data_IF_543962292327
#
_entry.id   IF_543962292327
#
_cell.length_a   1.000
_cell.length_b   1.000
_cell.length_c   1.000
_cell.angle_alpha   90.00
_cell.angle_beta   90.00
_cell.angle_gamma   90.00
#
_symmetry.space_group_name_H-M   'P 1'
#
loop_
_entity.id
_entity.type
_entity.pdbx_description
1 polymer ?
#
# COMPACT_ATOMS: atom_id res chain seq x y z
N UNK A 1 -16.25 52.42 26.07
CA UNK A 1 -15.40 51.69 26.38
C UNK A 1 -15.56 50.40 25.83
N UNK A 2 -15.24 50.32 24.93
CA UNK A 2 -15.55 49.39 23.91
C UNK A 2 -14.16 47.83 24.39
N UNK A 3 -14.71 46.85 25.00
CA UNK A 3 -13.35 45.74 25.23
C UNK A 3 -13.50 44.94 23.60
N UNK A 4 -12.42 44.79 23.11
CA UNK A 4 -11.97 44.18 22.18
C UNK A 4 -11.32 42.64 22.43
N UNK A 5 -12.61 41.57 22.69
CA UNK A 5 -12.07 39.99 22.75
C UNK A 5 -10.98 39.63 21.51
N UNK A 6 -9.82 39.46 21.95
CA UNK A 6 -9.10 38.97 21.19
C UNK A 6 -9.28 37.36 21.33
N UNK A 7 -10.36 36.39 20.12
CA UNK A 7 -10.07 34.96 20.08
C UNK A 7 -9.05 34.53 19.57
N UNK A 8 -7.95 34.39 19.94
CA UNK A 8 -7.23 33.50 19.30
C UNK A 8 -7.50 32.28 19.15
N UNK A 9 -7.47 32.02 17.63
CA UNK A 9 -7.86 30.79 17.16
C UNK A 9 -6.41 30.14 17.23
N UNK A 10 -6.54 28.75 18.19
CA UNK A 10 -5.25 27.85 17.60
C UNK A 10 -5.70 27.23 16.40
N UNK A 11 -5.12 27.36 15.30
CA UNK A 11 -4.73 26.20 14.69
C UNK A 11 -4.02 25.12 14.95
N UNK A 12 -4.79 24.24 15.73
CA UNK A 12 -4.25 22.80 15.80
C UNK A 12 -3.71 22.59 14.17
N UNK A 13 -2.67 22.44 13.95
CA UNK A 13 -2.11 21.57 12.83
C UNK A 13 -2.29 20.35 13.39
N UNK A 14 -3.63 19.09 13.25
CA UNK A 14 -3.20 17.86 12.88
C UNK A 14 -2.27 17.10 12.11
N UNK A 15 -1.29 17.22 11.76
CA UNK A 15 -0.23 16.69 11.58
C UNK A 15 -0.90 15.19 10.77
N UNK A 16 -1.49 14.70 10.33
CA UNK A 16 -1.46 13.54 10.18
C UNK A 16 -0.45 12.90 9.45
N UNK A 17 0.16 12.33 10.74
CA UNK A 17 1.48 11.12 10.88
C UNK A 17 0.37 9.79 9.87
N UNK A 18 0.92 9.99 9.07
CA UNK A 18 0.59 8.03 8.27
C UNK A 18 0.99 7.75 9.27
N UNK A 19 0.49 6.64 9.43
CA UNK A 19 1.10 5.24 10.25
C UNK A 19 2.24 4.54 9.12
N UNK A 20 3.18 5.58 9.09
CA UNK A 20 4.59 4.66 8.87
C UNK A 20 4.43 4.64 11.03
N UNK A 21 4.92 3.24 10.61
CA UNK A 21 5.28 2.55 11.59
C UNK A 21 6.45 3.59 12.13
N UNK A 22 6.94 4.10 13.19
CA UNK A 22 8.27 4.58 13.65
C UNK A 22 9.23 3.78 12.66
N UNK A 23 9.92 3.80 11.22
CA UNK A 23 11.04 3.88 10.90
C UNK A 23 12.08 4.95 12.28
N UNK A 24 12.52 3.78 12.84
CA UNK A 24 13.45 3.43 13.40
C UNK A 24 14.59 5.10 13.38
N UNK A 25 14.38 6.61 13.07
CA UNK A 25 15.29 7.23 12.57
C UNK A 25 17.12 7.17 12.99
N UNK A 26 16.54 6.55 14.45
CA UNK A 26 18.02 5.83 15.10
C UNK A 26 18.71 4.56 14.43
N UNK A 27 18.57 4.41 12.79
CA UNK A 27 19.48 3.47 12.38
C UNK A 27 20.85 3.70 12.23
N UNK A 28 21.77 3.13 13.08
CA UNK A 28 23.29 3.13 13.42
C UNK A 28 23.55 3.50 11.86
N UNK A 29 24.30 4.94 12.16
CA UNK A 29 25.10 5.40 10.86
C UNK A 29 26.06 4.78 11.66
N UNK A 30 27.67 4.14 10.62
CA UNK A 30 28.69 3.04 11.29
C UNK A 30 29.35 4.30 12.01
N UNK A 31 29.51 3.58 13.70
CA UNK A 31 30.14 3.75 14.68
C UNK A 31 29.16 4.26 15.63
N UNK A 32 28.27 4.34 15.45
CA UNK A 32 27.33 5.06 16.55
C UNK A 32 26.88 3.70 17.98
N UNK A 33 27.95 2.79 18.03
CA UNK A 33 27.96 1.96 19.55
C UNK A 33 26.61 0.80 19.80
N UNK A 34 25.95 0.64 18.47
CA UNK A 34 25.25 -0.45 18.98
C UNK A 34 25.63 -1.64 18.94
N UNK A 35 25.55 -2.63 19.56
CA UNK A 35 26.61 -3.70 19.97
C UNK A 35 27.00 -4.86 18.67
N UNK A 36 25.97 -5.05 17.61
CA UNK A 36 26.29 -5.68 16.45
C UNK A 36 27.09 -4.66 15.39
N UNK A 37 27.11 -3.69 15.76
CA UNK A 37 27.83 -2.63 14.45
C UNK A 37 29.30 -2.83 15.17
N UNK A 38 29.75 -3.03 16.95
CA UNK A 38 31.05 -2.89 17.18
C UNK A 38 31.65 -4.37 16.97
N UNK A 39 31.03 -5.25 16.62
CA UNK A 39 31.61 -6.81 16.31
C UNK A 39 29.98 -7.68 16.03
N UNK A 40 29.74 -7.73 14.76
CA UNK A 40 28.62 -8.31 14.34
C UNK A 40 29.66 -9.80 14.46
N UNK A 41 29.27 -10.58 15.58
CA UNK A 41 29.67 -11.62 16.34
C UNK A 41 28.98 -12.69 15.12
N UNK A 42 29.79 -13.20 14.57
CA UNK A 42 29.17 -14.55 13.50
C UNK A 42 28.57 -15.34 14.41
N UNK A 43 26.66 -15.33 14.21
CA UNK A 43 26.03 -15.92 14.78
C UNK A 43 26.92 -17.28 15.11
N UNK A 44 26.62 -18.08 15.90
CA UNK A 44 27.12 -19.40 16.14
C UNK A 44 28.72 -20.09 15.38
N UNK A 45 29.67 -18.87 15.25
CA UNK A 45 30.91 -19.08 14.71
C UNK A 45 31.16 -20.71 14.26
N UNK A 46 31.10 -21.17 15.31
CA UNK A 46 31.68 -23.16 15.45
C UNK A 46 30.44 -23.96 14.77
N UNK A 47 29.33 -23.88 14.78
CA UNK A 47 28.28 -24.44 14.31
C UNK A 47 28.25 -24.69 12.60
N UNK A 48 28.06 -26.52 12.12
CA UNK A 48 28.42 -26.91 11.11
C UNK A 48 27.44 -26.26 9.84
N UNK A 49 27.71 -25.69 8.69
CA UNK A 49 27.30 -25.12 7.67
C UNK A 49 26.94 -26.32 6.85
N UNK A 50 25.27 -26.77 6.45
CA UNK A 50 24.50 -27.00 5.81
C UNK A 50 24.71 -26.83 4.49
N UNK A 51 24.65 -27.70 3.14
CA UNK A 51 24.56 -27.39 1.84
C UNK A 51 23.08 -26.31 1.95
N UNK A 52 23.10 -25.23 1.00
CA UNK A 52 22.44 -24.52 1.08
C UNK A 52 20.75 -24.97 0.55
N UNK A 53 19.58 -24.85 0.95
CA UNK A 53 18.53 -25.11 -0.19
C UNK A 53 18.49 -23.91 -0.80
N UNK A 54 17.79 -24.20 -2.57
CA UNK A 54 18.27 -23.03 -3.35
C UNK A 54 16.74 -23.12 -3.56
N UNK A 55 16.36 -21.47 -3.74
CA UNK A 55 15.28 -21.33 -4.48
C UNK A 55 15.31 -19.92 -5.38
N UNK A 56 14.60 -20.17 -6.64
CA UNK A 56 14.19 -19.47 -7.63
C UNK A 56 13.05 -18.89 -7.62
N UNK A 57 12.65 -17.10 -7.64
CA UNK A 57 12.05 -16.59 -7.67
C UNK A 57 11.37 -15.32 -8.77
N UNK A 58 10.64 -15.29 -8.88
CA UNK A 58 10.42 -14.13 -10.01
C UNK A 58 9.79 -13.01 -9.40
N UNK A 59 10.21 -11.74 -9.27
CA UNK A 59 9.46 -10.74 -8.41
C UNK A 59 9.02 -9.43 -9.44
N UNK A 60 8.07 -9.46 -9.09
CA UNK A 60 7.28 -8.04 -9.87
C UNK A 60 7.83 -7.02 -9.38
N UNK A 61 8.13 -6.06 -10.05
CA UNK A 61 8.23 -4.36 -9.52
C UNK A 61 7.03 -4.13 -9.08
N UNK A 62 6.35 -3.45 -7.72
CA UNK A 62 6.14 -3.88 -6.66
C UNK A 62 6.09 -2.50 -6.10
N UNK A 63 5.57 -1.04 -6.05
CA UNK A 63 5.78 0.22 -5.85
C UNK A 63 5.30 0.36 -3.80
N UNK A 64 4.45 -0.83 -3.94
CA UNK A 64 3.57 -0.75 -2.64
C UNK A 64 4.54 -2.00 -1.47
N UNK A 65 5.63 -2.45 -1.49
CA UNK A 65 6.04 -3.42 -0.21
C UNK A 65 4.91 -4.51 -0.02
N UNK A 66 4.77 -5.64 -1.61
CA UNK A 66 4.44 -6.60 -1.33
C UNK A 66 5.48 -7.56 -1.51
N UNK A 67 5.59 -8.39 -0.04
CA UNK A 67 6.35 -9.74 -0.16
C UNK A 67 5.65 -10.95 -0.97
N UNK A 68 6.71 -11.68 -2.11
CA UNK A 68 6.62 -12.68 -2.58
C UNK A 68 6.70 -13.73 -1.18
N UNK A 69 5.76 -14.44 -0.94
CA UNK A 69 5.86 -15.35 0.44
C UNK A 69 6.09 -16.86 -0.14
N UNK A 70 6.69 -17.31 0.82
CA UNK A 70 7.77 -18.81 0.32
C UNK A 70 7.37 -19.44 1.66
N UNK A 71 6.23 -20.41 1.67
CA UNK A 71 6.43 -21.32 2.99
C UNK A 71 7.25 -21.99 2.96
N UNK A 72 8.05 -22.25 4.26
CA UNK A 72 9.14 -23.30 4.71
C UNK A 72 9.10 -25.01 3.83
N UNK A 73 8.06 -24.99 4.33
CA UNK A 73 7.35 -26.31 4.00
C UNK A 73 7.48 -26.83 2.19
N UNK A 74 7.35 -25.59 1.49
CA UNK A 74 7.65 -26.00 -0.11
C UNK A 74 9.22 -26.28 -0.50
N UNK A 75 9.82 -25.53 0.71
CA UNK A 75 11.50 -26.15 0.59
C UNK A 75 12.01 -26.97 1.71
N UNK A 76 11.20 -27.66 2.07
CA UNK A 76 11.45 -28.49 3.10
C UNK A 76 12.59 -28.49 3.93
N UNK A 77 12.19 -27.52 4.68
CA UNK A 77 12.91 -26.65 5.66
C UNK A 77 12.19 -26.88 7.01
N UNK A 78 12.00 -27.11 7.87
CA UNK A 78 11.70 -27.07 9.38
C UNK A 78 12.87 -26.55 10.07
N UNK A 79 12.87 -25.30 10.96
CA UNK A 79 13.31 -24.70 11.69
C UNK A 79 13.31 -25.44 13.01
N UNK A 80 14.64 -25.76 13.74
CA UNK A 80 14.80 -26.55 15.08
C UNK A 80 14.18 -25.62 15.96
N UNK A 81 13.72 -26.30 17.20
CA UNK A 81 13.90 -25.17 18.19
C UNK A 81 14.39 -24.55 18.93
N UNK A 82 14.60 -23.29 18.71
CA UNK A 82 15.20 -22.27 19.42
C UNK A 82 15.95 -21.85 18.42
N UNK A 83 15.66 -22.14 16.97
CA UNK A 83 16.92 -21.79 16.00
C UNK A 83 16.15 -20.12 15.68
N UNK A 84 17.31 -19.83 15.61
CA UNK A 84 17.83 -18.19 15.12
C UNK A 84 17.57 -17.94 13.93
N UNK A 85 16.37 -17.58 12.93
CA UNK A 85 16.90 -16.51 11.63
C UNK A 85 18.17 -15.93 11.32
N UNK A 86 18.48 -15.39 10.50
CA UNK A 86 19.91 -14.97 10.13
C UNK A 86 19.99 -14.97 8.90
N UNK A 87 20.86 -13.72 8.54
CA UNK A 87 21.15 -13.30 6.92
C UNK A 87 22.71 -13.21 6.98
N UNK A 88 23.36 -13.41 5.99
CA UNK A 88 24.61 -13.24 5.67
C UNK A 88 25.28 -11.77 5.23
N UNK A 89 26.23 -11.10 6.21
CA UNK A 89 26.12 -9.52 6.61
C UNK A 89 27.28 -10.00 5.28
N UNK A 90 28.11 -10.12 5.22
CA UNK A 90 29.34 -9.97 4.42
C UNK A 90 30.38 -10.61 3.59
N UNK A 91 31.36 -10.72 2.75
CA UNK A 91 31.52 -11.29 1.74
C UNK A 91 32.71 -12.28 2.41
N UNK A 92 32.71 -12.10 3.81
CA UNK A 92 33.46 -13.06 4.29
C UNK A 92 32.92 -14.13 5.10
N UNK A 93 32.06 -14.43 5.16
CA UNK A 93 31.40 -15.61 5.41
C UNK A 93 30.90 -15.22 6.95
N UNK A 94 30.43 -13.64 7.19
CA UNK A 94 30.02 -13.06 8.21
C UNK A 94 28.72 -13.29 9.04
N UNK A 95 27.83 -13.95 9.63
CA UNK A 95 26.12 -13.82 9.56
C UNK A 95 25.95 -13.12 10.42
N UNK A 96 24.86 -12.66 10.57
CA UNK A 96 23.93 -12.06 11.40
C UNK A 96 22.96 -12.29 11.57
N UNK A 97 22.55 -12.63 13.11
CA UNK A 97 21.06 -12.75 13.52
C UNK A 97 20.31 -11.61 14.40
N UNK A 98 19.30 -11.62 14.12
CA UNK A 98 18.84 -10.27 14.83
C UNK A 98 17.85 -9.59 14.50
N UNK A 99 17.00 -9.02 14.92
CA UNK A 99 15.86 -8.18 14.54
C UNK A 99 16.57 -6.60 13.98
N UNK A 100 17.10 -7.00 12.93
CA UNK A 100 18.11 -5.55 12.73
C UNK A 100 17.17 -4.21 11.61
N UNK A 101 16.52 -4.85 10.68
CA UNK A 101 16.35 -3.34 10.24
C UNK A 101 14.54 -3.76 10.18
N UNK A 102 14.09 -4.62 10.47
CA UNK A 102 12.45 -4.81 9.78
C UNK A 102 11.60 -4.70 11.27
N UNK A 103 10.70 -4.15 11.34
CA UNK A 103 9.57 -4.33 12.11
C UNK A 103 9.23 -6.05 12.68
N UNK A 104 9.69 -6.59 11.84
CA UNK A 104 9.96 -8.24 12.63
C UNK A 104 10.74 -8.93 12.12
N UNK A 105 10.94 -10.42 12.31
CA UNK A 105 12.19 -10.77 12.28
C UNK A 105 12.90 -10.76 10.48
N UNK A 106 13.33 -9.83 10.30
CA UNK A 106 14.14 -9.72 9.07
C UNK A 106 14.83 -8.33 9.08
N UNK A 107 15.40 -8.40 7.91
CA UNK A 107 16.28 -8.42 6.73
C UNK A 107 16.62 -6.95 6.04
N UNK A 108 17.07 -6.03 5.55
CA UNK A 108 17.46 -5.41 4.50
C UNK A 108 18.37 -5.94 3.75
N UNK A 109 18.41 -6.41 2.57
CA UNK A 109 19.50 -7.01 1.33
C UNK A 109 19.70 -5.82 0.52
N UNK A 110 21.27 -5.56 0.12
CA UNK A 110 21.90 -5.00 -0.83
C UNK A 110 22.04 -5.50 -1.80
N UNK A 111 22.58 -4.98 -2.84
CA UNK A 111 23.02 -5.13 -4.16
C UNK A 111 23.59 -6.59 -4.55
N UNK A 112 24.48 -6.37 -3.32
CA UNK A 112 25.72 -7.80 -3.04
C UNK A 112 25.11 -8.85 -2.34
N UNK A 113 23.62 -9.12 -2.12
CA UNK A 113 23.36 -10.02 -1.46
C UNK A 113 23.60 -9.92 0.03
N UNK A 114 24.02 -8.89 0.55
CA UNK A 114 24.33 -8.91 2.24
C UNK A 114 23.28 -7.92 2.98
N UNK A 115 23.04 -8.43 4.43
CA UNK A 115 22.52 -7.40 4.97
C UNK A 115 22.55 -6.35 5.39
N UNK A 116 21.42 -5.28 5.42
CA UNK A 116 22.45 -3.94 5.54
C UNK A 116 21.01 -3.07 6.19
N UNK A 117 21.42 -2.12 6.57
CA UNK A 117 20.88 -0.76 7.13
C UNK A 117 19.54 -0.53 5.89
N UNK A 118 18.30 -0.24 6.16
CA UNK A 118 17.73 0.61 4.76
C UNK A 118 17.95 1.31 4.11
N UNK A 119 18.74 2.24 5.05
CA UNK A 119 19.37 3.97 4.48
C UNK A 119 20.20 3.78 3.45
N UNK A 120 20.94 2.46 3.19
CA UNK A 120 22.14 2.06 2.70
C UNK A 120 21.85 2.22 1.38
N UNK A 121 22.42 2.93 0.02
CA UNK A 121 22.18 3.73 -1.39
C UNK A 121 21.75 2.55 -2.11
N UNK A 122 22.67 0.92 -1.79
CA UNK A 122 21.97 0.34 -2.29
C UNK A 122 21.45 -0.63 -1.80
N UNK A 123 20.79 -0.96 -0.78
CA UNK A 123 19.95 -1.76 -0.13
C UNK A 123 18.69 -1.77 -1.48
N UNK A 124 18.35 -3.70 -1.67
CA UNK A 124 17.34 -3.82 -2.39
C UNK A 124 16.08 -4.46 -1.94
N UNK A 125 15.84 -5.44 -1.56
CA UNK A 125 15.03 -6.40 -0.88
C UNK A 125 15.46 -5.84 1.12
N UNK A 126 13.69 -6.91 1.20
CA UNK A 126 13.73 -6.71 2.88
C UNK A 126 13.31 -8.64 2.72
N UNK A 127 13.50 -9.02 3.82
CA UNK A 127 13.13 -10.59 3.81
C UNK A 127 12.74 -10.69 5.43
N UNK A 128 11.51 -10.99 5.85
CA UNK A 128 11.25 -11.06 6.89
C UNK A 128 10.46 -12.74 7.13
N UNK A 129 10.76 -13.31 8.26
CA UNK A 129 10.47 -14.91 8.80
C UNK A 129 9.11 -14.49 9.24
N UNK A 130 8.15 -15.10 9.29
CA UNK A 130 6.61 -15.05 10.16
C UNK A 130 6.62 -16.08 11.01
N UNK A 131 7.13 -16.59 11.95
CA UNK A 131 7.36 -17.87 12.98
C UNK A 131 5.99 -18.65 12.81
N UNK A 132 4.87 -18.13 13.41
CA UNK A 132 3.40 -17.98 13.08
C UNK A 132 2.88 -19.09 12.06
N UNK A 133 3.41 -18.69 10.92
CA UNK A 133 3.02 -19.40 9.38
C UNK A 133 3.65 -20.29 9.16
N UNK A 134 5.26 -20.13 9.32
CA UNK A 134 6.21 -20.71 8.65
C UNK A 134 6.12 -19.99 7.57
N UNK A 135 6.39 -18.89 6.74
CA UNK A 135 6.63 -18.28 5.77
C UNK A 135 7.88 -17.37 6.07
N UNK A 136 8.72 -16.81 4.92
CA UNK A 136 9.71 -15.91 4.91
C UNK A 136 8.87 -15.04 3.57
N UNK A 137 8.78 -13.95 3.83
CA UNK A 137 8.31 -12.84 3.16
C UNK A 137 9.76 -12.00 2.65
N UNK A 138 9.62 -11.85 1.29
CA UNK A 138 10.38 -11.08 0.09
C UNK A 138 10.16 -10.18 -0.85
N UNK A 139 10.39 -8.98 -0.22
CA UNK A 139 9.91 -7.76 -0.70
C UNK A 139 10.88 -6.57 -1.23
N UNK A 140 10.71 -5.81 -2.21
CA UNK A 140 11.83 -5.22 -2.87
C UNK A 140 11.10 -3.68 -2.26
N UNK A 141 12.28 -2.89 -1.92
CA UNK A 141 11.95 -1.57 -1.78
C UNK A 141 11.71 -0.84 -3.07
N UNK A 142 10.86 0.45 -2.86
CA UNK A 142 10.82 1.10 -3.47
C UNK A 142 11.73 1.37 -4.86
N UNK A 143 11.32 1.14 -6.09
CA UNK A 143 12.54 1.97 -7.23
C UNK A 143 13.77 1.74 -7.05
N UNK A 144 13.86 0.67 -6.26
CA UNK A 144 15.67 -0.15 -5.63
C UNK A 144 15.54 -1.19 -6.91
N UNK A 145 15.20 -1.78 -7.14
CA UNK A 145 15.22 -2.70 -8.33
C UNK A 145 14.90 -2.27 -10.00
N UNK A 146 15.43 -2.94 -10.91
CA UNK A 146 15.35 -2.96 -12.23
C UNK A 146 14.47 -3.90 -13.17
N UNK A 147 13.74 -3.77 -13.63
CA UNK A 147 13.79 -5.01 -14.90
C UNK A 147 14.50 -5.77 -15.36
N UNK A 148 14.64 -6.93 -15.62
CA UNK A 148 15.73 -7.74 -15.66
C UNK A 148 17.24 -8.00 -15.10
N UNK A 149 17.06 -6.89 -14.12
CA UNK A 149 18.04 -7.48 -12.37
C UNK A 149 18.03 -8.52 -12.01
N UNK A 150 18.98 -9.68 -11.49
CA UNK A 150 18.52 -11.04 -10.81
C UNK A 150 20.24 -10.47 -9.78
N UNK A 151 18.98 -10.99 -8.30
CA UNK A 151 20.02 -11.06 -7.64
C UNK A 151 19.92 -11.89 -6.38
N UNK A 152 20.72 -12.12 -5.69
CA UNK A 152 21.58 -13.40 -4.91
C UNK A 152 21.73 -13.03 -3.84
N UNK A 153 21.00 -13.89 -2.27
CA UNK A 153 21.13 -13.67 -1.45
C UNK A 153 21.18 -15.23 -0.33
N UNK A 154 21.53 -14.88 0.51
CA UNK A 154 21.26 -15.94 1.72
C UNK A 154 20.74 -15.32 2.74
N UNK A 155 19.92 -16.66 3.18
CA UNK A 155 19.53 -16.17 4.96
C UNK A 155 19.22 -17.62 5.50
N UNK A 156 18.74 -18.13 6.86
CA UNK A 156 18.82 -19.07 6.87
C UNK A 156 18.16 -19.12 8.51
N UNK A 157 18.15 -20.77 9.01
CA UNK A 157 18.06 -20.58 10.36
C UNK A 157 19.45 -21.79 11.16
N UNK A 158 20.09 -20.93 12.75
CA UNK A 158 20.72 -21.48 13.06
C UNK A 158 20.53 -21.89 14.46
N UNK A 159 21.15 -22.84 14.80
CA UNK A 159 21.75 -23.08 15.86
C UNK A 159 23.07 -23.14 16.59
N UNK A 160 23.45 -23.49 17.69
CA UNK A 160 25.10 -23.48 17.95
C UNK A 160 25.80 -24.95 17.09
N UNK A 161 24.76 -25.75 16.71
CA UNK A 161 25.16 -26.64 16.32
C UNK A 161 25.16 -26.64 14.74
N UNK A 162 24.13 -26.43 14.28
CA UNK A 162 24.29 -26.17 12.94
C UNK A 162 23.23 -25.03 12.42
N UNK A 163 24.27 -24.74 10.86
CA UNK A 163 22.64 -23.56 9.76
C UNK A 163 22.96 -24.11 9.02
N UNK A 164 21.43 -23.83 8.51
CA UNK A 164 20.96 -24.51 7.56
C UNK A 164 20.80 -22.95 6.48
N UNK A 165 21.27 -22.81 5.54
CA UNK A 165 21.24 -21.85 5.05
C UNK A 165 19.90 -22.07 3.16
N UNK A 166 19.57 -20.58 3.15
CA UNK A 166 18.21 -20.61 2.30
C UNK A 166 18.95 -19.60 1.47
N UNK A 167 19.69 -20.30 -0.06
CA UNK A 167 19.95 -19.11 -1.21
C UNK A 167 18.53 -19.03 -2.37
N UNK A 168 18.22 -17.92 -2.23
CA UNK A 168 17.68 -17.03 -3.17
C UNK A 168 18.58 -16.66 -4.37
N UNK A 169 17.56 -16.55 -5.11
CA UNK A 169 17.38 -16.15 -6.52
C UNK A 169 16.84 -15.34 -6.92
N UNK A 170 16.50 -13.98 -6.98
CA UNK A 170 15.29 -13.54 -7.40
C UNK A 170 15.28 -12.77 -9.16
N UNK A 171 14.56 -13.09 -9.94
CA UNK A 171 14.61 -12.31 -11.33
C UNK A 171 13.37 -11.32 -10.89
N UNK A 172 14.06 -10.00 -11.48
CA UNK A 172 13.09 -8.92 -11.35
C UNK A 172 12.31 -8.68 -12.59
N UNK A 173 11.02 -9.18 -12.56
CA UNK A 173 10.18 -8.95 -13.42
C UNK A 173 9.57 -7.34 -13.71
N UNK A 174 9.12 -6.94 -14.87
CA UNK A 174 8.45 -5.96 -15.08
C UNK A 174 7.18 -5.39 -14.10
N UNK A 175 7.13 -4.20 -13.63
CA UNK A 175 6.01 -3.83 -12.74
C UNK A 175 4.79 -4.34 -13.33
N UNK A 176 3.79 -4.51 -12.76
CA UNK A 176 2.37 -5.04 -13.13
C UNK A 176 1.92 -3.45 -12.70
N UNK A 177 0.59 -2.73 -12.96
CA UNK A 177 -0.40 -1.72 -12.42
C UNK A 177 -0.35 -2.30 -11.33
N UNK A 178 -0.80 -1.37 -9.66
CA UNK A 178 -1.02 -1.70 -8.53
C UNK A 178 -2.86 -1.44 -8.88
N UNK A 179 -3.15 -0.90 -9.70
CA UNK A 179 -4.71 -0.28 -9.72
C UNK A 179 -5.26 -0.32 -11.52
N UNK A 180 -6.11 -0.10 -11.84
CA UNK A 180 -6.68 0.10 -13.10
C UNK A 180 -7.99 0.71 -13.24
N UNK A 181 -8.29 1.36 -14.30
CA UNK A 181 -10.06 1.45 -14.39
C UNK A 181 -10.04 1.36 -15.67
N UNK A 182 -11.43 0.82 -16.25
CA UNK A 182 -12.09 1.15 -17.41
C UNK A 182 -13.49 2.01 -17.60
N UNK A 183 -13.71 2.67 -18.34
CA UNK A 183 -14.51 3.57 -18.49
C UNK A 183 -15.66 2.51 -19.48
N UNK A 184 -17.12 2.79 -18.64
CA UNK A 184 -17.79 2.15 -19.25
C UNK A 184 -18.69 3.35 -21.05
N UNK A 185 -19.07 2.70 -21.96
CA UNK A 185 -19.90 3.59 -22.68
C UNK A 185 -20.84 4.29 -22.53
N UNK A 186 -21.44 4.68 -21.23
CA UNK A 186 -22.30 5.46 -20.58
C UNK A 186 -21.36 6.95 -20.25
N UNK A 187 -20.16 6.43 -20.04
CA UNK A 187 -19.60 7.77 -19.59
C UNK A 187 -19.52 8.25 -18.26
N UNK A 188 -20.08 7.50 -17.65
CA UNK A 188 -20.53 7.52 -16.15
C UNK A 188 -19.90 6.58 -15.00
N UNK A 189 -19.55 5.11 -15.79
CA UNK A 189 -19.67 3.85 -14.99
C UNK A 189 -18.14 3.58 -15.38
N UNK A 190 -17.62 3.13 -14.07
CA UNK A 190 -15.93 2.46 -14.45
C UNK A 190 -15.86 1.48 -13.29
N UNK A 191 -15.33 -0.04 -14.19
CA UNK A 191 -14.90 -0.71 -13.50
C UNK A 191 -13.13 -0.56 -13.18
N UNK A 192 -13.06 -0.81 -11.75
CA UNK A 192 -11.83 -0.54 -10.86
C UNK A 192 -11.54 -1.64 -10.61
N UNK A 193 -9.90 -2.03 -10.99
CA UNK A 193 -9.33 -3.07 -10.20
C UNK A 193 -8.48 -2.83 -9.57
N UNK A 194 -8.37 -3.16 -8.40
CA UNK A 194 -7.01 -2.84 -7.30
C UNK A 194 -6.58 -3.79 -6.89
N UNK A 195 -5.11 -4.11 -6.96
CA UNK A 195 -4.48 -5.15 -5.60
C UNK A 195 -4.73 -4.66 -4.29
N UNK A 196 -4.67 -5.50 -3.37
CA UNK A 196 -5.15 -5.59 -1.55
C UNK A 196 -3.82 -4.09 -1.42
N UNK A 197 -4.51 -3.03 -1.01
CA UNK A 197 -3.53 -1.85 -0.29
C UNK A 197 -3.42 -1.70 1.43
N UNK A 198 -2.69 -1.03 1.65
CA UNK A 198 -2.34 -1.19 2.81
C UNK A 198 -1.85 0.10 3.40
N UNK A 199 -2.47 1.29 2.48
CA UNK A 199 -1.00 2.24 2.29
C UNK A 199 -2.80 3.67 2.25
N UNK A 200 -3.81 3.75 2.30
CA UNK A 200 -4.36 4.83 1.51
C UNK A 200 -3.60 5.41 -0.14
N UNK A 201 -4.00 4.54 -0.63
CA UNK A 201 -3.24 5.10 -2.31
C UNK A 201 -4.33 4.94 -2.57
N UNK A 202 -4.62 6.22 -3.64
CA UNK A 202 -6.12 5.89 -4.60
C UNK A 202 -5.63 5.91 -6.04
N UNK A 203 -6.07 5.10 -6.75
CA UNK A 203 -6.28 5.56 -8.09
C UNK A 203 -6.57 6.63 -9.00
N UNK A 204 -6.36 7.66 -9.42
CA UNK A 204 -7.07 8.64 -9.90
C UNK A 204 -7.17 8.55 -11.27
N UNK A 205 -8.75 8.75 -10.83
CA UNK A 205 -9.90 8.57 -12.56
C UNK A 205 -10.07 9.80 -12.54
N UNK A 206 -9.71 9.86 -13.97
CA UNK A 206 -10.07 11.00 -14.86
C UNK A 206 -11.40 10.74 -15.04
N UNK A 207 -12.13 11.90 -14.57
CA UNK A 207 -13.56 11.75 -14.82
C UNK A 207 -14.23 12.58 -16.74
N UNK A 208 -15.05 11.42 -17.17
CA UNK A 208 -15.85 11.71 -18.41
C UNK A 208 -16.30 13.32 -18.24
N UNK A 209 -16.14 14.31 -18.23
CA UNK A 209 -16.68 15.67 -18.33
C UNK A 209 -17.77 15.78 -19.18
N UNK A 210 -17.64 15.32 -20.37
CA UNK A 210 -18.76 14.95 -21.39
C UNK A 210 -20.17 14.60 -21.28
N UNK A 211 -19.94 13.16 -20.62
CA UNK A 211 -20.80 12.57 -19.92
C UNK A 211 -21.29 13.23 -18.90
N UNK A 212 -20.94 13.55 -17.78
CA UNK A 212 -21.46 13.93 -17.02
C UNK A 212 -22.22 16.00 -17.54
N UNK A 213 -21.78 16.61 -18.39
CA UNK A 213 -22.32 18.00 -19.06
C UNK A 213 -23.37 17.64 -19.36
N UNK A 214 -23.51 16.15 -20.02
CA UNK A 214 -24.76 15.81 -21.11
C UNK A 214 -25.82 15.53 -19.91
N UNK A 215 -25.42 14.89 -18.88
CA UNK A 215 -26.62 14.06 -17.95
C UNK A 215 -27.40 15.99 -17.18
N UNK A 216 -25.98 16.58 -16.49
CA UNK A 216 -26.23 17.78 -16.22
C UNK A 216 -26.94 19.03 -16.86
N UNK A 217 -26.89 18.54 -18.26
CA UNK A 217 -27.84 19.69 -19.61
C UNK A 217 -26.67 20.77 -19.29
N UNK A 218 -25.36 20.74 -18.89
CA UNK A 218 -24.24 22.02 -18.83
C UNK A 218 -23.39 21.82 -20.16
N UNK A 219 -23.32 23.46 -20.47
CA UNK A 219 -22.45 23.73 -21.89
C UNK A 219 -20.70 23.95 -21.38
N UNK A 220 -20.54 23.62 -20.02
CA UNK A 220 -19.18 23.90 -19.63
C UNK A 220 -19.41 23.21 -17.92
N UNK A 221 -18.16 22.63 -17.49
CA UNK A 221 -18.34 22.10 -16.47
C UNK A 221 -17.77 23.34 -15.04
N UNK A 222 -17.97 24.73 -15.91
CA UNK A 222 -17.52 25.56 -14.42
C UNK A 222 -18.18 25.64 -13.46
N UNK A 223 -19.75 25.82 -14.15
CA UNK A 223 -20.64 25.98 -13.10
C UNK A 223 -20.42 24.72 -11.89
N UNK A 224 -20.23 23.75 -12.34
CA UNK A 224 -20.71 23.05 -11.39
C UNK A 224 -18.84 23.01 -10.56
N UNK A 225 -17.99 23.10 -11.01
CA UNK A 225 -16.40 23.34 -10.44
C UNK A 225 -16.26 24.51 -9.52
N UNK A 226 -17.25 25.36 -9.69
CA UNK A 226 -17.24 26.50 -8.75
C UNK A 226 -18.37 26.08 -7.89
N UNK A 227 -19.86 25.59 -8.23
CA UNK A 227 -20.42 25.09 -6.79
C UNK A 227 -19.44 24.46 -5.90
N UNK A 228 -18.95 23.81 -6.47
CA UNK A 228 -18.18 22.59 -5.50
C UNK A 228 -17.02 23.24 -4.73
N UNK A 229 -16.66 24.75 -5.23
CA UNK A 229 -15.28 24.69 -4.53
C UNK A 229 -16.03 26.08 -3.41
N UNK A 230 -17.37 26.01 -3.38
CA UNK A 230 -18.08 26.75 -2.15
C UNK A 230 -18.10 25.93 -1.17
N UNK A 231 -17.77 26.30 0.04
CA UNK A 231 -18.33 25.76 1.18
C UNK A 231 -19.44 25.24 1.97
N UNK A 232 -20.41 26.33 1.28
CA UNK A 232 -22.06 26.00 1.01
C UNK A 232 -22.35 25.66 0.62
N UNK A 233 -22.39 25.63 -0.62
CA UNK A 233 -22.12 24.75 -1.82
C UNK A 233 -22.01 23.82 -2.14
N UNK A 234 -21.06 23.34 -1.78
CA UNK A 234 -20.41 21.45 -1.75
C UNK A 234 -21.48 20.79 -1.20
N UNK A 235 -21.71 20.62 -0.37
CA UNK A 235 -22.50 19.30 0.12
C UNK A 235 -24.43 19.41 -0.34
N UNK A 236 -24.59 20.09 -1.22
CA UNK A 236 -25.45 20.36 -2.08
C UNK A 236 -25.24 19.90 -3.51
N UNK A 237 -24.12 19.75 -4.23
CA UNK A 237 -23.52 19.08 -5.29
C UNK A 237 -23.02 17.77 -5.50
N UNK A 238 -22.16 17.38 -4.30
CA UNK A 238 -21.31 16.30 -4.37
C UNK A 238 -22.48 15.35 -2.93
N UNK A 239 -22.95 14.22 -3.74
CA UNK A 239 -23.41 13.10 -2.73
C UNK A 239 -23.30 12.07 -2.91
N UNK A 240 -22.90 11.42 -1.65
CA UNK A 240 -22.76 9.90 -1.57
C UNK A 240 -23.67 9.42 -1.71
N UNK A 241 -23.81 8.31 -2.12
CA UNK A 241 -25.34 7.40 -2.53
C UNK A 241 -25.24 5.57 -1.56
N UNK A 242 -26.11 5.94 -0.71
CA UNK A 242 -26.04 4.24 -0.08
C UNK A 242 -26.66 3.48 -1.31
N UNK A 243 -26.11 1.94 -1.10
CA UNK A 243 -26.19 1.35 -2.56
C UNK A 243 -27.73 0.42 -1.49
N UNK A 244 -27.98 0.10 -0.59
CA UNK A 244 -28.79 -0.68 0.08
C UNK A 244 -30.46 -0.06 -0.24
N UNK A 245 -30.26 1.33 -0.58
CA UNK A 245 -31.72 2.25 -0.31
C UNK A 245 -31.90 3.39 -1.24
N UNK A 246 -30.35 3.57 -1.81
CA UNK A 246 -30.69 4.56 -2.94
C UNK A 246 -30.83 6.22 -2.25
N UNK A 247 -30.39 6.30 -0.69
CA UNK A 247 -30.92 7.12 0.00
C UNK A 247 -29.39 8.26 -0.27
N UNK A 248 -29.56 9.58 -0.04
CA UNK A 248 -28.05 10.69 -0.07
C UNK A 248 -27.58 10.68 1.78
N UNK A 249 -25.93 10.34 0.99
CA UNK A 249 -25.38 10.80 2.43
C UNK A 249 -24.94 12.32 2.32
N UNK A 250 -24.78 13.60 3.27
CA UNK A 250 -24.25 14.42 2.88
C UNK A 250 -22.85 15.01 3.82
N UNK A 251 -21.94 15.74 4.04
CA UNK A 251 -20.55 16.02 4.34
C UNK A 251 -20.32 15.82 6.08
N UNK A 252 -21.62 14.44 6.36
CA UNK A 252 -21.05 14.36 8.09
C UNK A 252 -20.13 13.17 7.76
N UNK A 253 -19.77 12.54 6.85
CA UNK A 253 -19.25 10.77 7.10
C UNK A 253 -18.41 11.25 5.47
N UNK A 254 -17.57 12.35 5.20
CA UNK A 254 -17.04 12.38 4.06
C UNK A 254 -15.59 12.38 4.88
N UNK A 255 -14.87 11.95 4.08
CA UNK A 255 -13.12 12.12 3.94
C UNK A 255 -12.85 13.69 4.03
N UNK A 256 -11.52 13.46 4.57
CA UNK A 256 -10.85 15.23 4.72
C UNK A 256 -10.13 15.74 3.26
N UNK A 257 -10.86 15.13 2.54
CA UNK A 257 -10.45 15.68 1.23
C UNK A 257 -11.65 15.55 -0.08
N UNK A 258 -12.82 16.28 0.56
CA UNK A 258 -13.51 16.05 -0.50
C UNK A 258 -14.46 14.67 -0.95
N UNK A 259 -14.99 14.01 -0.23
CA UNK A 259 -15.47 12.77 -0.51
C UNK A 259 -15.80 11.85 0.57
N UNK A 260 -16.44 10.34 -0.05
CA UNK A 260 -17.13 9.76 1.11
C UNK A 260 -16.31 8.43 1.71
N UNK A 261 -16.39 7.80 3.23
CA UNK A 261 -16.39 6.42 3.08
C UNK A 261 -17.61 5.17 2.60
N UNK A 262 -16.91 4.41 2.37
CA UNK A 262 -18.17 3.18 1.99
C UNK A 262 -17.64 1.66 2.82
N UNK A 263 -18.64 1.15 3.13
CA UNK A 263 -18.96 0.02 3.77
C UNK A 263 -19.07 -1.55 2.57
N UNK A 264 -18.72 -2.02 2.96
CA UNK A 264 -18.83 -3.39 2.15
C UNK A 264 -19.86 -3.43 1.21
N UNK A 265 -21.14 -3.32 1.91
CA UNK A 265 -22.45 -3.46 0.91
C UNK A 265 -22.56 -1.83 -0.22
N UNK A 266 -21.47 -1.27 0.14
CA UNK A 266 -21.63 0.05 -1.46
C UNK A 266 -22.56 1.07 -0.11
N UNK A 267 -22.89 1.08 1.14
CA UNK A 267 -23.32 2.49 1.83
C UNK A 267 -22.04 3.31 2.38
N UNK A 268 -22.24 4.27 2.25
CA UNK A 268 -21.73 5.58 3.34
C UNK A 268 -22.08 5.36 4.52
N UNK A 269 -20.78 4.99 5.43
CA UNK A 269 -20.17 5.45 6.40
C UNK A 269 -19.43 6.10 6.95
N UNK A 270 -19.14 6.48 8.05
CA UNK A 270 -17.89 6.80 8.92
C UNK A 270 -16.62 5.99 8.80
N UNK A 271 -15.46 7.19 9.09
CA UNK A 271 -14.16 6.47 9.10
C UNK A 271 -14.03 5.89 10.42
N UNK A 272 -13.39 4.38 10.18
CA UNK A 272 -13.13 3.68 11.30
C UNK A 272 -13.83 2.78 11.47
N UNK A 273 -15.28 3.04 11.05
CA UNK A 273 -15.91 1.73 11.33
C UNK A 273 -15.42 0.44 11.38
N UNK A 274 -16.48 -0.45 11.48
CA UNK A 274 -16.11 -1.89 11.58
C UNK A 274 -16.11 -2.35 10.44
N UNK A 275 -16.83 -2.04 9.65
CA UNK A 275 -16.78 -2.67 7.81
C UNK A 275 -16.61 -1.65 7.02
N UNK A 276 -16.11 -0.90 7.00
CA UNK A 276 -15.25 0.58 6.17
C UNK A 276 -14.26 -0.13 5.47
N UNK A 277 -14.44 -0.07 3.94
CA UNK A 277 -13.92 -0.77 2.84
C UNK A 277 -13.08 0.10 2.03
N UNK A 278 -13.92 1.22 1.47
CA UNK A 278 -13.40 1.98 0.48
C UNK A 278 -13.73 3.29 0.43
N UNK A 279 -12.72 4.32 0.19
CA UNK A 279 -12.93 5.81 -0.01
C UNK A 279 -13.58 6.39 -1.62
N UNK A 280 -14.05 7.38 -1.90
CA UNK A 280 -14.24 8.44 -2.93
C UNK A 280 -14.03 9.27 -2.63
N UNK A 281 -12.91 9.80 -3.26
CA UNK A 281 -13.14 11.56 -3.23
C UNK A 281 -12.69 11.95 -4.47
N UNK A 282 -13.26 13.51 -4.84
CA UNK A 282 -12.99 14.24 -5.66
C UNK A 282 -11.91 15.17 -6.19
N UNK A 283 -11.49 15.05 -6.84
CA UNK A 283 -10.25 16.72 -7.04
C UNK A 283 -10.80 17.02 -8.16
N UNK A 284 -11.50 18.21 -7.72
CA UNK A 284 -12.01 19.43 -8.75
C UNK A 284 -11.33 20.54 -9.53
N UNK A 285 -9.79 20.88 -8.80
CA UNK A 285 -9.06 21.46 -9.01
C UNK A 285 -8.28 21.32 -10.52
N UNK A 286 -8.25 19.99 -10.60
CA UNK A 286 -7.56 19.31 -11.61
C UNK A 286 -8.11 19.68 -13.14
N UNK A 287 -7.95 19.34 -14.06
CA UNK A 287 -8.46 19.42 -15.65
C UNK A 287 -7.80 18.48 -16.38
N UNK A 288 -8.41 17.37 -16.84
CA UNK A 288 -10.01 17.45 -16.41
C UNK A 288 -10.02 16.61 -14.77
N UNK A 289 -11.48 16.78 -14.24
CA UNK A 289 -11.57 16.42 -12.74
C UNK A 289 -11.17 15.15 -12.61
N UNK A 290 -10.86 14.88 -11.76
CA UNK A 290 -10.15 13.42 -11.24
C UNK A 290 -11.33 12.93 -9.52
N UNK A 291 -11.25 11.64 -9.77
CA UNK A 291 -11.53 10.98 -8.68
C UNK A 291 -10.59 10.14 -8.33
N UNK A 292 -10.33 10.57 -7.00
CA UNK A 292 -9.87 9.57 -6.29
C UNK A 292 -10.19 8.02 -5.82
N UNK A 293 -10.19 6.92 -5.84
CA UNK A 293 -11.22 5.52 -5.35
C UNK A 293 -9.59 4.97 -4.74
N UNK A 294 -9.79 4.49 -3.63
CA UNK A 294 -9.02 3.89 -2.87
C UNK A 294 -9.68 3.09 -1.86
N UNK A 295 -8.34 2.17 -1.20
CA UNK A 295 -9.11 1.09 -0.41
C UNK A 295 -8.73 1.67 1.89
N UNK A 296 -9.63 1.16 2.06
CA UNK A 296 -9.54 1.55 3.50
C UNK A 296 -8.23 -0.05 4.00
N UNK A 297 -6.96 0.79 4.54
CA UNK A 297 -5.80 -0.30 4.69
C UNK A 297 -6.20 -1.55 5.96
N UNK A 298 -5.91 -2.58 5.20
CA UNK A 298 -6.17 -3.62 6.28
C UNK A 298 -7.70 -4.45 6.20
N UNK A 299 -8.35 -3.90 5.63
CA UNK A 299 -9.78 -4.31 5.70
C UNK A 299 -10.26 -4.80 4.60
N UNK A 300 -9.10 -5.07 3.13
CA UNK A 300 -9.62 -5.93 2.43
C UNK A 300 -9.24 -7.09 1.89
N UNK A 301 -9.32 -7.84 1.21
CA UNK A 301 -9.02 -9.30 0.73
C UNK A 301 -9.15 -9.35 -0.52
N UNK A 302 -8.63 -10.11 -1.65
CA UNK A 302 -8.97 -10.43 -2.83
C UNK A 302 -10.21 -11.02 -2.76
N UNK A 303 -10.92 -10.23 -4.17
CA UNK A 303 -12.06 -11.24 -4.12
C UNK A 303 -13.03 -10.21 -3.43
N UNK A 304 -12.95 -9.48 -2.96
CA UNK A 304 -13.35 -8.34 -2.34
C UNK A 304 -14.16 -7.10 -3.58
N UNK A 305 -15.45 -7.04 -3.22
CA UNK A 305 -15.93 -6.03 -4.12
C UNK A 305 -16.97 -4.94 -3.79
N UNK A 306 -17.14 -4.05 -4.10
CA UNK A 306 -17.85 -2.29 -3.96
C UNK A 306 -18.17 -2.04 -4.96
N UNK A 307 -19.42 -2.21 -4.91
CA UNK A 307 -20.79 -1.10 -5.85
C UNK A 307 -20.82 0.44 -5.59
N UNK A 308 -20.61 1.32 -5.77
CA UNK A 308 -20.04 2.71 -5.11
C UNK A 308 -20.64 3.53 -6.09
N UNK A 309 -21.34 4.87 -5.87
CA UNK A 309 -21.52 5.69 -6.19
C UNK A 309 -21.61 7.19 -5.55
N UNK A 310 -21.27 8.25 -6.56
CA UNK A 310 -21.51 9.60 -6.34
C UNK A 310 -22.40 10.09 -7.06
N UNK A 311 -23.66 10.72 -6.60
CA UNK A 311 -24.31 11.74 -7.34
C UNK A 311 -23.78 13.20 -6.94
N UNK A 312 -23.33 14.16 -8.47
CA UNK A 312 -23.57 15.43 -8.55
C UNK A 312 -24.77 15.39 -9.15
N UNK A 313 -24.93 17.01 -8.65
CA UNK A 313 -26.41 17.64 -8.82
C UNK A 313 -25.81 19.09 -9.40
N UNK A 314 -26.79 19.49 -10.26
CA UNK A 314 -26.61 21.45 -10.23
C UNK A 314 -28.16 21.41 -10.84
N UNK A 315 -28.30 22.53 -10.33
CA UNK A 315 -30.22 22.63 -10.44
C UNK A 315 -31.34 21.51 -10.05
N UNK A 316 -31.78 21.04 -11.25
CA UNK A 316 -32.93 20.03 -10.78
C UNK A 316 -32.74 18.26 -11.39
N UNK A 317 -31.58 18.97 -11.91
CA UNK A 317 -30.59 17.56 -12.43
C UNK A 317 -29.69 16.76 -12.10
N UNK A 318 -29.04 15.37 -12.02
CA UNK A 318 -28.43 14.27 -11.56
C UNK A 318 -27.46 13.60 -12.45
N UNK A 319 -26.27 13.76 -12.16
CA UNK A 319 -25.51 12.65 -13.07
C UNK A 319 -24.58 11.88 -11.71
N UNK A 320 -24.71 10.47 -11.93
CA UNK A 320 -24.52 9.50 -11.12
C UNK A 320 -23.22 8.78 -11.52
N UNK A 321 -22.00 9.20 -10.90
CA UNK A 321 -21.02 8.40 -11.50
C UNK A 321 -20.79 6.92 -10.07
N UNK A 322 -20.68 5.59 -11.11
CA UNK A 322 -20.78 4.59 -10.01
C UNK A 322 -19.42 3.90 -10.36
N UNK A 323 -18.66 3.43 -9.25
CA UNK A 323 -17.96 2.23 -9.49
C UNK A 323 -17.65 1.31 -8.85
N UNK A 324 -17.36 0.43 -9.92
CA UNK A 324 -17.11 -1.29 -9.29
C UNK A 324 -16.07 -1.61 -8.89
N UNK A 325 -15.39 -1.27 -7.80
CA UNK A 325 -13.97 -1.92 -7.31
C UNK A 325 -13.87 -3.40 -6.87
N UNK A 326 -13.02 -3.76 -7.96
CA UNK A 326 -12.86 -5.43 -7.66
C UNK A 326 -11.29 -5.16 -7.20
N UNK A 327 -11.40 -6.49 -5.82
CA UNK A 327 -10.01 -6.16 -5.16
C UNK A 327 -9.07 -7.76 -5.62
N UNK A 328 -8.11 -7.81 -6.68
CA UNK A 328 -7.48 -8.74 -7.30
C UNK A 328 -6.24 -9.00 -6.40
N UNK A 329 -5.65 -10.06 -7.18
CA UNK A 329 -4.45 -10.49 -6.39
C UNK A 329 -3.41 -9.86 -7.53
N UNK A 330 -3.32 -9.36 -8.94
CA UNK A 330 -2.66 -8.98 -9.85
C UNK A 330 -3.54 -7.88 -10.97
N UNK A 331 -3.43 -7.44 -10.95
CA UNK A 331 -3.83 -6.57 -11.97
C UNK A 331 -3.11 -6.76 -13.49
N UNK A 332 -3.59 -7.37 -14.48
CA UNK A 332 -3.35 -8.18 -15.78
C UNK A 332 -4.42 -7.40 -17.17
N UNK A 333 -4.06 -7.60 -18.13
CA UNK A 333 -4.41 -7.26 -19.31
C UNK A 333 -5.57 -8.49 -19.60
N UNK A 334 -5.62 -9.24 -19.05
CA UNK A 334 -6.37 -10.68 -19.53
C UNK A 334 -7.52 -10.55 -18.34
N UNK A 335 -7.85 -8.87 -17.48
CA UNK A 335 -9.01 -8.81 -16.47
C UNK A 335 -10.09 -8.07 -17.88
N UNK A 336 -9.71 -7.90 -19.17
CA UNK A 336 -11.12 -7.28 -20.17
C UNK A 336 -10.72 -6.07 -20.14
N UNK A 337 -10.00 -4.73 -19.72
CA UNK A 337 -9.27 -3.89 -19.87
C UNK A 337 -8.91 -3.08 -21.13
N UNK A 338 -8.56 -4.06 -22.18
CA UNK A 338 -7.98 -3.71 -23.39
C UNK A 338 -9.21 -3.90 -23.98
#
# INVERSE_FOLDING_TARGET
>A
MIRRNLFLSVVALIAFAACEKPVADDQPTEGNGLPWYEAPESIYAGAAVEAPVTKELNARLDQKYRPVKVALADLGVTPAEGAVFYAHHDAENDWCGKDWYTSENGFYIDAKGFACSRSKADARFFVEYYPETGIIGIGQLPDACKQGEVYTFEVGFATEAVKNPIKFTVNVLEALPWATSKEHEDGLTYTVYETVDNSYTALQIPVNETAVMTALGLESMRPLKRAMASDVAHAEVMLGVNASDGSYDTFDKYTANTGYWYNRNGDVCEWNTENYGAFVEWDYNVDPMTIRLGQAPGNNVVGDRYDLEIALRYEDKEARLKFKLKIVEEVTDDLGLL
#
